data_IF_232966147445
#
_entry.id   IF_232966147445
#
_cell.length_a   1.000
_cell.length_b   1.000
_cell.length_c   1.000
_cell.angle_alpha   90.00
_cell.angle_beta   90.00
_cell.angle_gamma   90.00
#
_symmetry.space_group_name_H-M   'P 1'
#
loop_
_entity.id
_entity.type
_entity.pdbx_description
1 polymer ?
#
# COMPACT_ATOMS: atom_id res chain seq x y z
N UNK A 1 13.29 68.05 -31.06
CA UNK A 1 13.63 67.11 -29.96
C UNK A 1 13.24 67.39 -28.66
N UNK A 2 12.29 66.70 -27.72
CA UNK A 2 12.33 66.39 -26.72
C UNK A 2 12.86 65.56 -26.17
N UNK A 3 14.02 65.85 -25.13
CA UNK A 3 14.02 64.51 -24.13
C UNK A 3 13.50 63.79 -23.03
N UNK A 4 13.06 62.50 -23.08
CA UNK A 4 12.33 62.23 -22.11
C UNK A 4 13.35 62.41 -20.95
N UNK A 5 13.54 62.29 -20.23
CA UNK A 5 14.05 62.65 -18.72
C UNK A 5 13.20 61.24 -17.75
N UNK A 6 14.07 60.16 -18.24
CA UNK A 6 13.74 59.02 -17.08
C UNK A 6 14.21 59.23 -15.95
N UNK A 7 12.86 59.43 -14.62
CA UNK A 7 13.62 59.28 -13.48
C UNK A 7 13.70 58.04 -12.73
N UNK A 8 15.23 58.59 -12.11
CA UNK A 8 15.45 57.23 -11.80
C UNK A 8 14.37 56.42 -10.20
N UNK A 9 14.04 54.67 -10.54
CA UNK A 9 12.58 54.22 -10.03
C UNK A 9 13.73 54.17 -8.72
N UNK A 10 13.57 54.45 -7.05
CA UNK A 10 14.19 54.43 -6.13
C UNK A 10 13.35 53.03 -5.45
N UNK A 11 13.77 52.26 -5.57
CA UNK A 11 12.96 50.92 -4.70
C UNK A 11 13.10 50.92 -3.12
N UNK A 12 12.14 51.36 -2.64
CA UNK A 12 12.10 51.76 -1.41
C UNK A 12 12.59 50.09 -0.53
N UNK A 13 13.83 50.26 0.32
CA UNK A 13 13.51 48.76 0.93
C UNK A 13 12.61 47.75 1.59
N UNK A 14 11.92 48.40 2.10
CA UNK A 14 10.60 48.36 2.55
C UNK A 14 10.12 48.15 1.61
N UNK A 15 9.62 48.12 0.54
CA UNK A 15 9.08 47.21 -1.13
C UNK A 15 9.39 45.88 -0.87
N UNK A 16 10.72 46.23 -1.30
CA UNK A 16 11.52 44.51 -1.52
C UNK A 16 11.64 43.73 -0.17
N UNK A 17 11.44 44.58 1.43
CA UNK A 17 11.40 43.45 2.37
C UNK A 17 9.70 43.18 2.31
N UNK A 18 8.52 44.05 2.14
CA UNK A 18 7.26 43.53 2.15
C UNK A 18 6.75 42.36 0.73
N UNK A 19 7.67 42.66 -0.59
CA UNK A 19 8.16 41.62 -1.38
C UNK A 19 8.56 40.40 -1.21
N UNK A 20 9.70 40.48 -0.68
CA UNK A 20 9.86 38.98 -0.05
C UNK A 20 9.19 38.24 1.45
N UNK A 21 8.75 39.01 2.20
CA UNK A 21 7.84 38.42 3.17
C UNK A 21 6.62 37.58 2.41
N UNK A 22 5.72 38.47 1.35
CA UNK A 22 4.96 37.95 0.85
C UNK A 22 5.24 36.77 -0.16
N UNK A 23 6.07 36.52 -1.06
CA UNK A 23 6.77 35.45 -2.01
C UNK A 23 6.97 34.32 -0.35
N UNK A 24 7.77 34.80 0.13
CA UNK A 24 7.83 33.63 1.48
C UNK A 24 7.01 32.70 1.86
N UNK A 25 5.44 33.53 2.73
CA UNK A 25 4.37 33.01 2.77
C UNK A 25 3.67 32.28 1.57
N UNK A 26 3.60 32.76 0.21
CA UNK A 26 3.21 32.53 -1.06
C UNK A 26 3.99 30.59 -1.59
N UNK A 27 5.43 31.00 -1.14
CA UNK A 27 6.01 29.47 -1.28
C UNK A 27 5.58 28.87 -0.16
N UNK A 28 5.21 28.91 0.94
CA UNK A 28 4.86 27.90 2.68
C UNK A 28 3.58 27.49 1.97
N UNK A 29 2.82 28.18 1.15
CA UNK A 29 1.52 27.87 1.28
C UNK A 29 1.41 26.38 -0.19
N UNK A 30 2.03 27.26 -1.46
CA UNK A 30 2.40 26.08 -2.29
C UNK A 30 2.96 24.84 -2.29
N UNK A 31 4.30 25.24 -1.03
CA UNK A 31 4.85 24.00 -0.62
C UNK A 31 4.16 22.95 0.09
N UNK A 32 3.23 23.53 0.81
CA UNK A 32 1.87 22.84 1.59
C UNK A 32 1.16 22.14 0.62
N UNK A 33 0.45 22.36 -0.03
CA UNK A 33 -0.15 22.15 -1.13
C UNK A 33 0.25 21.05 -1.92
N UNK A 34 1.60 21.45 -2.46
CA UNK A 34 2.54 19.91 -3.07
C UNK A 34 2.57 18.59 -2.11
N UNK A 35 2.94 19.14 -0.85
CA UNK A 35 2.73 17.86 0.06
C UNK A 35 1.95 17.36 0.35
N UNK A 36 0.62 17.67 0.27
CA UNK A 36 -0.82 16.97 0.40
C UNK A 36 -0.84 16.21 -0.83
N UNK A 37 -0.53 16.65 -1.95
CA UNK A 37 -1.15 16.01 -3.28
C UNK A 37 0.09 14.89 -3.60
N UNK A 38 1.61 15.12 -3.05
CA UNK A 38 2.18 13.99 -2.65
C UNK A 38 2.08 12.98 -2.32
N UNK A 39 1.65 12.96 -1.22
CA UNK A 39 1.41 12.07 -0.02
C UNK A 39 -0.21 11.20 -0.34
N UNK A 40 -1.14 12.27 -1.00
CA UNK A 40 -2.39 11.31 -2.10
C UNK A 40 -2.07 10.12 -2.95
N UNK A 41 -0.94 11.05 -3.92
CA UNK A 41 -0.15 9.76 -5.04
C UNK A 41 0.73 8.63 -4.33
N UNK A 42 1.29 8.98 -3.06
CA UNK A 42 1.94 7.63 -2.66
C UNK A 42 1.01 6.89 -1.76
N UNK A 43 -0.22 7.59 -1.36
CA UNK A 43 -0.84 6.58 -0.88
C UNK A 43 -1.43 5.74 -1.65
N UNK A 44 -2.05 6.53 -2.72
CA UNK A 44 -2.67 5.39 -3.64
C UNK A 44 -1.86 4.31 -4.34
N UNK A 45 -0.82 4.42 -4.67
CA UNK A 45 0.50 3.75 -4.74
C UNK A 45 0.46 2.91 -4.20
N UNK A 46 0.52 2.93 -2.59
CA UNK A 46 0.53 1.71 -1.20
C UNK A 46 -0.69 1.40 -1.87
N UNK A 47 -1.38 1.37 -1.77
CA UNK A 47 -3.01 1.07 -1.83
C UNK A 47 -3.06 -0.03 -3.06
N UNK A 48 -2.63 0.63 -3.83
CA UNK A 48 -2.60 -0.31 -5.28
C UNK A 48 -1.70 -1.40 -5.24
N UNK A 49 -0.38 -1.22 -4.65
CA UNK A 49 0.55 -2.68 -4.54
C UNK A 49 -0.15 -3.45 -3.19
N UNK A 50 -0.69 -3.07 -2.36
CA UNK A 50 -0.85 -3.79 -1.18
C UNK A 50 -2.28 -4.42 -1.38
N UNK A 51 -2.96 -3.89 -2.33
CA UNK A 51 -4.37 -5.10 -3.06
C UNK A 51 -4.24 -5.86 -3.83
N UNK A 52 -2.99 -5.38 -4.86
CA UNK A 52 -2.61 -6.66 -5.64
C UNK A 52 -1.50 -7.69 -5.06
N UNK A 53 -1.05 -7.18 -4.07
CA UNK A 53 0.56 -8.22 -3.18
C UNK A 53 -1.17 -9.42 -2.92
N UNK A 54 -2.25 -8.18 -1.62
CA UNK A 54 -3.27 -9.47 -1.30
C UNK A 54 -4.01 -10.47 -1.93
N UNK A 55 -3.76 -10.55 -3.36
CA UNK A 55 -4.09 -11.19 -3.99
C UNK A 55 -3.14 -12.14 -5.08
N UNK A 56 -2.10 -11.97 -4.22
CA UNK A 56 -0.68 -12.93 -4.61
C UNK A 56 -1.12 -14.68 -4.37
N UNK A 57 -0.85 -14.69 -5.03
CA UNK A 57 -0.74 -16.62 -4.80
C UNK A 57 0.43 -16.56 -3.71
N UNK A 58 1.23 -16.18 -3.76
CA UNK A 58 2.21 -16.39 -2.66
C UNK A 58 1.91 -15.99 -1.42
N UNK A 59 1.54 -17.03 -0.65
CA UNK A 59 1.08 -16.88 1.29
C UNK A 59 1.57 -15.65 1.67
N UNK A 60 3.29 -15.64 1.93
CA UNK A 60 3.69 -14.20 2.47
C UNK A 60 3.56 -12.99 1.49
N UNK A 61 3.63 -12.86 0.32
CA UNK A 61 3.59 -11.53 -0.10
C UNK A 61 1.75 -11.04 -0.39
N UNK A 62 0.77 -12.06 0.27
CA UNK A 62 -0.81 -11.83 0.61
C UNK A 62 -0.81 -11.66 1.57
N UNK A 63 -0.21 -11.85 2.59
CA UNK A 63 -0.07 -11.78 3.93
C UNK A 63 0.29 -9.94 4.27
N UNK A 64 1.34 -10.12 3.62
CA UNK A 64 2.00 -8.73 4.03
C UNK A 64 1.55 -7.89 2.84
N UNK A 65 0.38 -8.16 1.75
CA UNK A 65 -0.49 -7.04 1.39
C UNK A 65 -1.81 -6.76 2.40
N UNK A 66 -2.12 -7.65 2.96
CA UNK A 66 -3.08 -7.30 4.00
C UNK A 66 -3.02 -6.54 5.27
N UNK A 67 -1.86 -7.01 5.86
CA UNK A 67 -1.02 -6.14 6.88
C UNK A 67 -1.02 -4.36 6.55
N UNK A 68 -0.27 -4.65 5.20
CA UNK A 68 0.19 -2.80 4.94
C UNK A 68 -1.18 -2.17 4.66
N UNK A 69 -2.44 -2.72 4.11
CA UNK A 69 -3.82 -2.66 4.15
C UNK A 69 -4.21 -1.93 5.23
N UNK A 70 -3.89 -3.14 6.30
CA UNK A 70 -4.58 -2.80 7.93
C UNK A 70 -4.13 -1.46 8.43
N UNK A 71 -2.78 -1.31 8.34
CA UNK A 71 -2.15 -0.17 8.70
C UNK A 71 -2.47 1.37 7.87
N UNK A 72 -2.65 0.92 6.45
CA UNK A 72 -3.33 1.87 5.51
C UNK A 72 -4.27 2.57 6.62
N UNK A 73 -4.65 2.42 6.91
CA UNK A 73 -6.63 2.63 8.30
C UNK A 73 -5.48 3.70 8.66
N UNK A 74 -4.82 2.75 9.81
CA UNK A 74 -4.68 3.84 10.89
C UNK A 74 -3.10 4.98 10.26
N UNK A 75 -3.00 5.01 9.14
CA UNK A 75 -1.50 6.34 8.80
C UNK A 75 -2.39 7.67 8.46
N UNK A 76 -1.60 8.41 9.02
CA UNK A 76 -1.55 9.88 8.58
C UNK A 76 -1.40 10.35 7.17
N UNK A 77 -0.93 9.29 6.54
CA UNK A 77 -0.96 9.67 4.84
C UNK A 77 -2.25 9.96 4.28
N UNK A 78 -3.31 8.69 4.75
CA UNK A 78 -4.64 8.44 4.57
C UNK A 78 -5.46 9.57 5.03
N UNK A 79 -6.13 10.33 3.69
CA UNK A 79 -7.42 11.02 4.36
C UNK A 79 -8.19 11.15 4.42
N UNK A 80 -8.97 11.77 5.78
CA UNK A 80 -10.28 11.24 6.15
C UNK A 80 -11.14 10.94 5.60
N UNK A 81 -11.05 11.99 4.48
CA UNK A 81 -12.34 11.47 2.91
C UNK A 81 -12.27 9.45 2.40
N UNK A 82 -11.19 9.12 2.19
CA UNK A 82 -10.77 8.12 1.77
C UNK A 82 -10.49 7.08 2.69
N UNK A 83 -11.11 7.47 4.63
CA UNK A 83 -10.89 6.55 5.40
C UNK A 83 -11.86 5.03 5.31
N UNK A 84 -13.09 5.71 4.76
CA UNK A 84 -14.22 4.36 4.91
C UNK A 84 -13.82 3.34 3.73
N UNK A 85 -13.43 3.80 2.60
CA UNK A 85 -13.09 3.49 1.21
C UNK A 85 -12.27 2.20 1.42
N UNK A 86 -10.80 2.42 2.27
CA UNK A 86 -9.65 2.13 2.71
C UNK A 86 -10.08 0.83 3.19
N UNK A 87 -10.35 1.14 4.47
CA UNK A 87 -11.14 0.14 5.54
C UNK A 87 -12.27 -0.66 5.12
N UNK A 88 -13.01 -0.49 3.96
CA UNK A 88 -13.70 -1.31 3.04
C UNK A 88 -12.54 -2.47 2.61
N UNK A 89 -12.04 -1.92 1.52
CA UNK A 89 -11.16 -2.63 0.93
C UNK A 89 -10.11 -3.78 1.74
N UNK A 90 -9.47 -3.20 2.63
CA UNK A 90 -8.83 -3.69 3.81
C UNK A 90 -9.52 -4.98 4.27
N UNK A 91 -10.49 -4.54 4.81
CA UNK A 91 -11.49 -5.57 5.59
C UNK A 91 -11.98 -6.63 4.23
N UNK A 92 -12.15 -6.34 3.20
CA UNK A 92 -12.60 -7.60 1.95
C UNK A 92 -11.33 -8.44 1.93
N UNK A 93 -10.05 -7.51 1.58
CA UNK A 93 -8.93 -8.36 0.87
C UNK A 93 -8.37 -9.20 2.60
N UNK A 94 -8.86 -9.01 3.52
CA UNK A 94 -8.19 -9.97 4.85
C UNK A 94 -9.33 -11.42 4.77
N UNK A 95 -10.56 -11.10 4.49
CA UNK A 95 -11.18 -12.08 4.14
C UNK A 95 -10.99 -13.22 2.96
N UNK A 96 -10.50 -12.49 1.88
CA UNK A 96 -10.34 -13.44 0.77
C UNK A 96 -9.04 -13.75 1.00
N UNK A 97 -8.03 -13.23 1.49
CA UNK A 97 -6.40 -13.93 2.28
C UNK A 97 -6.64 -15.28 2.78
N UNK A 98 -7.41 -14.76 4.21
CA UNK A 98 -7.71 -16.24 5.21
C UNK A 98 -8.66 -17.52 3.92
N UNK A 99 -9.28 -17.27 3.17
CA UNK A 99 -10.14 -18.39 2.75
C UNK A 99 -9.26 -18.92 1.67
N UNK A 100 -8.34 -17.97 1.43
CA UNK A 100 -7.26 -18.90 0.35
C UNK A 100 -6.51 -19.53 1.05
N UNK A 101 -5.56 -19.32 2.58
CA UNK A 101 -4.89 -19.98 3.12
C UNK A 101 -5.55 -21.25 4.06
N UNK A 102 -6.74 -21.42 3.98
CA UNK A 102 -7.32 -22.38 4.49
C UNK A 102 -7.70 -23.15 3.45
N UNK A 103 -7.38 -22.80 2.28
CA UNK A 103 -7.66 -23.97 0.85
C UNK A 103 -6.28 -24.38 0.13
N UNK A 104 -4.92 -23.55 0.67
CA UNK A 104 -3.69 -24.18 0.29
C UNK A 104 -3.57 -25.72 1.46
N UNK A 105 -3.75 -24.89 3.04
CA UNK A 105 -3.87 -26.03 3.60
C UNK A 105 -4.38 -27.31 3.79
N UNK A 106 -6.13 -27.21 2.81
CA UNK A 106 -6.45 -28.31 2.51
C UNK A 106 -6.18 -28.52 0.95
N UNK A 107 -5.04 -29.35 0.67
CA UNK A 107 -5.11 -29.58 -0.14
C UNK A 107 -5.43 -31.25 -0.67
N UNK A 108 -6.27 -31.78 -1.42
CA UNK A 108 -6.70 -33.29 -1.42
C UNK A 108 -5.86 -33.52 -2.19
N UNK A 109 -4.53 -33.10 -2.70
CA UNK A 109 -3.93 -34.00 -3.67
C UNK A 109 -2.87 -34.72 -2.97
N UNK A 110 -2.48 -34.21 -1.57
CA UNK A 110 -1.31 -34.08 -0.44
C UNK A 110 -1.77 -35.66 0.23
N UNK A 111 -3.23 -35.92 0.23
CA UNK A 111 -3.30 -36.94 1.06
C UNK A 111 -3.90 -38.33 0.44
N UNK A 112 -3.76 -38.53 -0.63
CA UNK A 112 -3.34 -39.65 -1.65
C UNK A 112 -2.41 -40.96 -1.54
N UNK A 113 -1.43 -39.81 -1.28
CA UNK A 113 -0.02 -40.87 -1.39
C UNK A 113 -0.05 -41.49 -0.45
N UNK A 114 -0.82 -41.16 1.20
CA UNK A 114 0.38 -41.75 2.18
C UNK A 114 -0.76 -43.28 2.54
N UNK A 115 -1.65 -43.48 1.66
CA UNK A 115 -2.50 -44.77 2.06
C UNK A 115 -2.40 -45.78 1.29
N UNK A 116 -1.23 -46.12 0.11
CA UNK A 116 -1.27 -47.50 -0.51
C UNK A 116 0.19 -47.91 -0.31
N UNK A 117 0.70 -47.82 0.79
CA UNK A 117 1.49 -48.85 0.86
C UNK A 117 1.83 -49.72 2.10
N UNK A 118 0.33 -50.39 3.04
CA UNK A 118 0.51 -51.11 3.67
C UNK A 118 -0.47 -51.54 3.42
N UNK A 119 -0.49 -52.14 2.38
CA UNK A 119 -0.89 -54.04 1.43
C UNK A 119 0.09 -54.49 0.72
N UNK A 120 1.23 -54.69 1.27
CA UNK A 120 1.53 -56.01 0.47
C UNK A 120 2.43 -56.74 1.42
N UNK A 121 2.07 -58.11 2.08
CA UNK A 121 3.11 -59.29 2.22
C UNK A 121 2.63 -60.26 3.12
N UNK A 122 1.71 -61.16 2.66
CA UNK A 122 1.23 -62.47 3.52
C UNK A 122 2.43 -62.68 2.95
N UNK A 123 3.42 -63.64 3.98
CA UNK A 123 3.44 -65.11 3.28
C UNK A 123 3.31 -66.48 4.69
N UNK A 124 2.59 -67.02 3.86
CA UNK A 124 3.28 -68.49 3.72
C UNK A 124 3.12 -69.21 5.08
N UNK A 125 2.34 -70.05 5.25
CA UNK A 125 1.73 -71.36 6.16
C UNK A 125 3.13 -72.29 6.20
N UNK A 126 3.59 -72.67 7.28
CA UNK A 126 5.18 -73.61 7.08
C UNK A 126 4.30 -74.13 8.39
N UNK A 127 3.52 -75.71 7.95
CA UNK A 127 3.52 -76.79 8.77
C UNK A 127 4.80 -77.09 8.57
N UNK A 128 5.03 -78.16 10.39
CA UNK A 128 6.07 -79.43 10.29
C UNK A 128 5.56 -79.52 11.96
N UNK A 129 5.74 -80.95 11.98
CA UNK A 129 4.74 -81.96 12.72
C UNK A 129 6.26 -81.70 14.41
#
# INVERSE_FOLDING_TARGET
>A
MAGVRSRPIRIHPLLSFLAVLLGQRLTRRSARELETWRRREETMRMLRWSAESATSDNAALSSTGVAVLGELTESELLQEEDRDMVRAIARVSARLAYAQDDRERYDPDLDVVTRSTSHAEDPVEVTDA
#
